data_IF_726832988267
#
_entry.id   IF_726832988267
#
_cell.length_a   1.000
_cell.length_b   1.000
_cell.length_c   1.000
_cell.angle_alpha   90.00
_cell.angle_beta   90.00
_cell.angle_gamma   90.00
#
_symmetry.space_group_name_H-M   'P 1'
#
loop_
_entity.id
_entity.type
_entity.pdbx_description
1 polymer ?
#
# COMPACT_ATOMS: atom_id res chain seq x y z
N UNK A 1 -6.95 -10.42 -2.62
CA UNK A 1 -5.99 -10.57 -2.13
C UNK A 1 -6.15 -11.62 -0.71
N UNK A 2 -5.02 -12.95 -0.72
CA UNK A 2 -5.13 -13.59 0.55
C UNK A 2 -3.91 -13.18 0.99
N UNK A 3 -4.05 -12.86 2.46
CA UNK A 3 -3.06 -12.20 3.33
C UNK A 3 -1.41 -12.80 3.40
N UNK A 4 -1.04 -13.51 2.96
CA UNK A 4 -0.21 -14.34 2.00
C UNK A 4 0.41 -13.37 0.99
N UNK A 5 -0.06 -13.10 0.27
CA UNK A 5 0.46 -12.24 -1.18
C UNK A 5 0.91 -10.65 -0.68
N UNK A 6 0.21 -10.26 0.32
CA UNK A 6 0.78 -8.90 1.10
C UNK A 6 1.93 -9.29 2.12
N UNK A 7 1.78 -9.97 2.71
CA UNK A 7 3.57 -10.42 3.69
C UNK A 7 4.55 -10.81 2.95
N UNK A 8 4.09 -11.38 1.40
CA UNK A 8 5.59 -11.59 0.29
C UNK A 8 5.98 -10.23 -0.18
N UNK A 9 4.84 -9.47 -0.63
CA UNK A 9 4.85 -7.68 -1.07
C UNK A 9 5.62 -7.02 0.03
N UNK A 10 5.68 -7.10 0.67
CA UNK A 10 6.08 -6.19 2.15
C UNK A 10 7.48 -7.36 2.69
N UNK A 11 7.64 -8.04 1.78
CA UNK A 11 9.63 -8.51 2.08
C UNK A 11 9.65 -8.37 0.97
N UNK A 12 9.33 -8.71 -0.37
CA UNK A 12 9.95 -7.94 -1.23
C UNK A 12 10.61 -6.53 -1.30
N UNK A 13 9.78 -6.17 -1.03
CA UNK A 13 9.95 -4.24 -0.60
C UNK A 13 10.66 -3.96 0.40
N UNK A 14 10.81 -4.67 1.44
CA UNK A 14 12.27 -5.08 2.59
C UNK A 14 11.45 -4.24 3.53
N UNK A 15 9.88 -4.48 3.85
CA UNK A 15 9.27 -3.53 5.16
C UNK A 15 9.50 -4.11 6.37
N UNK A 16 9.85 -3.37 6.83
CA UNK A 16 10.06 -4.49 8.34
C UNK A 16 8.51 -4.36 9.12
N UNK A 17 8.37 -5.49 10.12
CA UNK A 17 7.01 -5.93 10.95
C UNK A 17 6.53 -4.88 11.68
N UNK A 18 7.69 -3.93 12.17
CA UNK A 18 7.61 -2.75 12.80
C UNK A 18 7.21 -1.74 11.86
N UNK A 19 7.27 -1.39 11.19
CA UNK A 19 6.80 -0.64 9.98
C UNK A 19 5.50 -1.00 9.34
N UNK A 20 5.22 -2.07 8.83
CA UNK A 20 3.77 -2.74 8.71
C UNK A 20 2.79 -2.25 10.21
N UNK A 21 2.87 -2.91 11.07
CA UNK A 21 2.43 -2.34 12.21
C UNK A 21 1.89 -1.17 11.75
N UNK A 22 3.06 -0.26 11.57
CA UNK A 22 2.62 1.61 11.75
C UNK A 22 1.90 1.59 10.68
N UNK A 23 1.74 1.11 9.38
CA UNK A 23 1.44 1.63 8.14
C UNK A 23 -0.50 1.09 8.37
N UNK A 24 -0.54 0.00 8.96
CA UNK A 24 -2.09 -0.56 9.19
C UNK A 24 -2.57 -0.07 10.07
N UNK A 25 -1.89 0.46 11.72
CA UNK A 25 -1.97 1.77 12.30
C UNK A 25 -2.75 3.07 11.39
N UNK A 26 -1.50 3.56 11.00
CA UNK A 26 -1.98 4.71 9.94
C UNK A 26 -3.29 4.17 8.92
N UNK A 27 -3.42 3.48 8.86
CA UNK A 27 -4.56 3.02 7.66
C UNK A 27 -6.03 2.79 7.97
N UNK A 28 -5.98 2.46 9.52
CA UNK A 28 -7.19 2.78 10.49
C UNK A 28 -7.39 4.18 10.65
N UNK A 29 -6.70 5.04 10.45
CA UNK A 29 -7.09 6.68 10.53
C UNK A 29 -7.15 7.25 9.08
N UNK A 30 -6.68 6.44 8.24
CA UNK A 30 -6.71 6.89 6.76
C UNK A 30 -8.41 7.14 6.24
N UNK A 31 -8.71 9.12 5.94
CA UNK A 31 -9.64 9.22 5.31
C UNK A 31 -9.98 8.54 3.92
N UNK A 32 -11.56 8.03 3.68
CA UNK A 32 -11.52 7.35 2.74
C UNK A 32 -11.11 8.05 1.67
N UNK A 33 -11.79 9.30 1.41
CA UNK A 33 -12.28 10.89 0.60
C UNK A 33 -11.18 11.05 0.00
N UNK A 34 -10.27 11.92 1.10
CA UNK A 34 -8.85 12.44 0.46
C UNK A 34 -7.54 11.70 0.63
N UNK A 35 -7.61 10.16 1.40
CA UNK A 35 -6.30 9.78 2.13
C UNK A 35 -5.37 10.00 2.81
N UNK A 36 -6.27 11.25 3.78
CA UNK A 36 -5.34 12.22 4.63
C UNK A 36 -5.84 11.53 5.92
N UNK A 37 -4.73 11.08 6.66
CA UNK A 37 -4.51 10.61 7.96
C UNK A 37 -4.33 12.06 8.49
N UNK A 38 -5.30 12.11 9.62
CA UNK A 38 -4.48 12.90 10.93
C UNK A 38 -4.56 12.34 12.30
N UNK A 39 -3.54 11.47 12.59
CA UNK A 39 -3.25 11.21 14.05
C UNK A 39 -2.36 11.80 15.03
N UNK A 40 -3.03 11.81 16.16
CA UNK A 40 -1.61 11.91 17.68
C UNK A 40 -0.06 10.84 17.30
N UNK A 41 0.59 11.40 17.58
CA UNK A 41 1.78 10.16 18.04
C UNK A 41 1.39 9.05 19.22
N UNK A 42 1.26 9.98 20.10
CA UNK A 42 0.42 9.13 21.67
C UNK A 42 -0.43 8.10 21.09
N UNK A 43 -1.44 7.90 20.05
CA UNK A 43 -2.34 7.34 20.10
C UNK A 43 -1.37 6.26 18.64
N UNK A 44 -0.69 6.65 18.11
CA UNK A 44 0.15 6.01 16.87
C UNK A 44 0.70 4.36 17.98
N UNK A 45 1.25 5.42 19.32
CA UNK A 45 2.34 4.32 20.46
C UNK A 45 1.13 3.77 20.98
N UNK A 46 0.07 3.91 21.81
CA UNK A 46 -0.79 3.08 22.14
C UNK A 46 -1.19 2.01 21.58
N UNK A 47 -1.62 2.13 20.09
CA UNK A 47 -1.78 1.14 19.18
C UNK A 47 -1.17 0.17 18.77
N UNK A 48 0.56 0.24 18.47
CA UNK A 48 1.44 -0.17 18.24
C UNK A 48 2.12 -0.65 18.86
N UNK A 49 1.82 -0.31 20.33
CA UNK A 49 3.10 -0.49 21.59
C UNK A 49 4.44 -0.48 21.41
N UNK A 50 4.71 1.14 20.30
CA UNK A 50 6.02 1.58 20.05
C UNK A 50 6.36 3.10 20.50
N UNK A 51 7.67 2.72 21.17
CA UNK A 51 7.75 4.55 21.52
C UNK A 51 8.18 4.92 20.34
N UNK A 52 7.64 6.68 20.71
CA UNK A 52 7.79 7.50 19.78
C UNK A 52 9.20 7.82 18.75
N UNK A 53 10.23 7.27 19.22
CA UNK A 53 11.49 7.43 18.85
C UNK A 53 11.42 6.22 17.70
N UNK A 54 10.86 5.42 18.12
CA UNK A 54 10.69 3.76 17.10
C UNK A 54 9.39 4.50 15.94
N UNK A 55 8.59 4.98 16.24
CA UNK A 55 7.32 5.76 15.76
C UNK A 55 8.19 6.35 14.70
N UNK A 56 9.11 7.76 15.30
CA UNK A 56 9.27 8.86 14.17
C UNK A 56 10.41 8.35 13.20
N UNK A 57 11.87 6.85 13.38
CA UNK A 57 12.12 6.42 12.94
C UNK A 57 11.73 5.85 11.55
N UNK A 58 10.43 4.81 11.70
CA UNK A 58 9.84 3.84 11.38
C UNK A 58 8.70 5.29 9.86
N UNK A 59 8.30 6.65 10.41
CA UNK A 59 7.92 7.11 9.52
C UNK A 59 8.66 7.63 8.56
N UNK A 60 10.05 7.98 9.24
CA UNK A 60 11.10 8.55 7.79
C UNK A 60 11.27 7.89 7.14
N UNK A 61 11.38 6.23 7.33
CA UNK A 61 11.59 5.46 6.36
C UNK A 61 10.43 5.46 5.61
N UNK A 62 9.69 5.32 5.83
CA UNK A 62 8.26 5.02 5.00
C UNK A 62 7.52 6.36 3.81
N UNK A 63 8.11 7.46 4.76
CA UNK A 63 8.48 9.00 3.87
C UNK A 63 8.66 8.98 2.46
N UNK A 64 7.69 9.50 1.87
CA UNK A 64 8.00 9.26 0.28
C UNK A 64 7.77 8.09 -0.64
N UNK A 65 7.75 7.08 -0.30
CA UNK A 65 7.35 5.36 -1.10
C UNK A 65 5.44 5.24 -0.27
N UNK A 66 5.57 5.16 0.63
CA UNK A 66 4.25 5.15 1.74
C UNK A 66 3.34 6.17 1.74
N UNK A 67 4.27 7.33 2.75
CA UNK A 67 3.55 8.44 3.33
C UNK A 67 4.07 9.56 2.82
N UNK A 68 3.25 10.84 1.98
CA UNK A 68 3.81 12.04 2.03
C UNK A 68 3.10 13.09 3.57
N UNK A 69 4.26 13.59 4.13
CA UNK A 69 3.95 14.09 5.45
C UNK A 69 3.73 15.77 4.77
N UNK A 70 2.61 16.10 5.37
CA UNK A 70 1.88 17.52 4.89
C UNK A 70 2.17 18.63 6.42
N UNK A 71 2.29 19.47 5.97
CA UNK A 71 2.54 20.57 7.20
C UNK A 71 1.69 20.75 7.77
N UNK A 72 2.38 20.21 9.36
CA UNK A 72 1.41 20.26 10.64
C UNK A 72 1.62 21.49 11.71
N UNK A 73 0.78 22.35 12.07
CA UNK A 73 0.84 23.03 13.17
C UNK A 73 1.48 22.44 14.33
N UNK A 74 1.39 21.11 14.48
CA UNK A 74 1.29 20.73 16.28
C UNK A 74 2.50 19.38 15.90
N UNK A 75 3.62 19.57 16.29
CA UNK A 75 4.84 18.66 16.69
C UNK A 75 3.90 17.31 17.05
N UNK A 76 3.19 16.95 17.88
CA UNK A 76 2.52 15.63 18.66
C UNK A 76 1.37 15.35 17.58
N UNK A 77 1.11 15.46 16.70
CA UNK A 77 0.38 15.06 15.29
C UNK A 77 0.79 14.76 14.15
N UNK A 78 0.43 13.57 13.66
CA UNK A 78 1.00 13.51 12.73
C UNK A 78 -0.02 13.35 11.49
N UNK A 79 0.28 14.44 10.24
CA UNK A 79 -1.02 14.66 9.16
C UNK A 79 0.09 13.93 8.53
N UNK A 80 -0.61 13.18 7.36
CA UNK A 80 0.36 12.39 6.22
C UNK A 80 -1.26 12.00 5.10
N UNK A 81 -0.65 12.19 3.96
CA UNK A 81 -1.43 11.18 2.63
C UNK A 81 -0.51 10.05 2.53
N UNK A 82 -1.85 9.41 2.65
CA UNK A 82 -0.94 7.73 2.14
C UNK A 82 -1.07 7.67 0.62
N UNK A 83 0.10 7.22 0.33
CA UNK A 83 0.77 7.06 -1.12
C UNK A 83 0.57 5.77 -1.08
N UNK A 84 -0.81 5.68 -2.32
CA UNK A 84 -1.43 4.86 -2.80
C UNK A 84 0.02 4.29 -3.97
N UNK A 85 0.60 3.25 -2.86
CA UNK A 85 1.25 2.56 -3.87
C UNK A 85 0.54 1.78 -4.96
N UNK A 86 1.00 2.00 -6.40
CA UNK A 86 0.83 1.18 -7.74
C UNK A 86 1.32 0.18 -7.89
N UNK A 87 0.75 -0.84 -6.84
CA UNK A 87 1.22 -1.95 -6.49
C UNK A 87 0.53 -3.14 -7.27
N UNK A 88 -0.69 -2.86 -7.79
CA UNK A 88 -0.62 -3.34 -8.95
C UNK A 88 -0.25 -3.23 -10.22
N UNK A 89 0.61 -4.55 -10.49
CA UNK A 89 0.97 -4.74 -11.72
C UNK A 89 -0.29 -4.54 -12.52
N UNK A 90 -0.35 -3.32 -13.32
CA UNK A 90 -1.19 -3.04 -14.60
C UNK A 90 -2.14 -4.37 -14.94
N UNK A 91 -3.08 -5.13 -14.42
CA UNK A 91 -3.68 -5.96 -14.99
C UNK A 91 -4.42 -5.17 -16.25
N UNK A 92 -3.28 -5.19 -17.07
CA UNK A 92 -3.64 -5.45 -18.53
C UNK A 92 -5.13 -6.19 -18.22
N UNK A 93 -6.39 -5.79 -19.69
CA UNK A 93 -7.62 -7.06 -19.40
C UNK A 93 -6.25 -7.86 -20.34
N UNK A 94 -5.92 -9.16 -19.83
CA UNK A 94 -5.62 -10.26 -20.79
C UNK A 94 -7.02 -10.03 -21.83
N UNK A 95 -6.53 -9.33 -23.08
CA UNK A 95 -7.44 -9.48 -24.25
C UNK A 95 -7.34 -10.73 -24.94
N UNK A 96 -7.96 -11.23 -23.80
CA UNK A 96 -8.08 -12.81 -25.07
C UNK A 96 -8.39 -12.75 -26.33
N UNK A 97 -7.34 -12.54 -27.03
CA UNK A 97 -7.38 -13.24 -28.00
C UNK A 97 -7.05 -14.41 -28.14
N UNK A 98 -7.90 -14.32 -28.37
CA UNK A 98 -8.54 -16.26 -28.61
C UNK A 98 -6.68 -17.00 -29.42
N UNK A 99 -6.12 -17.71 -29.54
CA UNK A 99 -5.22 -18.49 -29.59
C UNK A 99 -5.43 -18.29 -31.66
N UNK A 100 -5.02 -17.48 -32.01
CA UNK A 100 -4.81 -17.78 -33.87
C UNK A 100 -3.65 -18.90 -33.85
N UNK A 101 -4.56 -19.96 -33.92
CA UNK A 101 -4.46 -21.28 -34.75
C UNK A 101 -4.31 -20.93 -36.15
N UNK A 102 -3.29 -20.88 -36.60
CA UNK A 102 -2.95 -21.25 -38.46
C UNK A 102 -3.30 -22.63 -38.47
N UNK A 103 -4.34 -22.59 -38.96
CA UNK A 103 -4.30 -24.67 -39.76
C UNK A 103 -5.59 -24.62 -40.29
N UNK A 104 -5.41 -24.62 -41.62
CA UNK A 104 -6.02 -25.22 -42.57
C UNK A 104 -6.89 -26.25 -42.29
N UNK A 105 -8.59 -26.06 -43.24
CA UNK A 105 -8.86 -26.76 -43.86
C UNK A 105 -10.32 -26.41 -43.61
N UNK A 106 -11.06 -26.55 -45.29
CA UNK A 106 -11.98 -26.70 -46.58
C UNK A 106 -13.52 -26.88 -45.76
N UNK A 107 -14.43 -26.13 -46.47
CA UNK A 107 -16.08 -26.83 -46.69
C UNK A 107 -16.02 -27.86 -47.53
N UNK A 108 -16.82 -28.74 -46.37
CA UNK A 108 -18.26 -28.61 -47.84
C UNK A 108 -19.63 -28.08 -47.47
N UNK A 109 -19.94 -27.53 -48.39
CA UNK A 109 -21.21 -27.69 -48.71
C UNK A 109 -22.15 -28.69 -48.71
N UNK A 110 -23.42 -28.85 -48.14
CA UNK A 110 -24.35 -29.72 -48.90
C UNK A 110 -25.27 -30.12 -47.73
#
# INVERSE_FOLDING_TARGET
MKAQDLENVWKAEGITPTQRNLLLAIQMHCDAKTRVVDVSLSMLEDMTLLNQSVIAKALSQLEGRYLARLPSRSKKRLICRMIEQRSTPDAKPVDARAPRGFGQSSLPSA
#
